data_IF_897971825441
#
_entry.id   IF_897971825441
#
_cell.length_a   1.000
_cell.length_b   1.000
_cell.length_c   1.000
_cell.angle_alpha   90.00
_cell.angle_beta   90.00
_cell.angle_gamma   90.00
#
_symmetry.space_group_name_H-M   'P 1'
#
loop_
_entity.id
_entity.type
_entity.pdbx_description
1 polymer ?
#
# COMPACT_ATOMS: atom_id res chain seq x y z
N UNK A 1 -27.68 -4.69 -18.36
CA UNK A 1 -26.94 -3.24 -18.51
C UNK A 1 -26.11 -2.95 -17.51
N UNK A 2 -26.25 -2.90 -16.19
CA UNK A 2 -25.61 -2.08 -15.13
C UNK A 2 -24.46 -2.72 -14.80
N UNK A 3 -23.74 -3.41 -15.15
CA UNK A 3 -21.95 -3.99 -15.45
C UNK A 3 -21.41 -3.08 -16.57
N UNK A 4 -21.87 -2.49 -17.42
CA UNK A 4 -21.08 -1.48 -18.18
C UNK A 4 -20.62 -0.19 -17.69
N UNK A 5 -21.76 0.64 -16.94
CA UNK A 5 -21.47 1.80 -16.13
C UNK A 5 -20.02 2.02 -15.21
N UNK A 6 -20.33 1.01 -14.57
CA UNK A 6 -19.42 0.83 -12.92
C UNK A 6 -17.85 0.76 -13.20
N UNK A 7 -17.72 -0.30 -14.72
CA UNK A 7 -16.08 -0.07 -15.70
C UNK A 7 -15.64 1.33 -16.03
N UNK A 8 -16.64 2.22 -16.26
CA UNK A 8 -16.47 3.12 -17.12
C UNK A 8 -16.06 3.91 -16.01
N UNK A 9 -16.58 4.37 -14.62
CA UNK A 9 -16.60 5.40 -13.76
C UNK A 9 -15.11 5.11 -12.73
N UNK A 10 -14.90 4.29 -12.77
CA UNK A 10 -13.43 3.18 -12.62
C UNK A 10 -12.46 3.86 -13.46
N UNK A 11 -12.34 3.56 -14.51
CA UNK A 11 -11.54 3.88 -15.06
C UNK A 11 -11.23 5.73 -16.41
N UNK A 12 -12.79 6.35 -15.72
CA UNK A 12 -12.49 7.47 -15.62
C UNK A 12 -11.57 8.18 -14.41
N UNK A 13 -11.98 7.70 -13.43
CA UNK A 13 -11.05 8.02 -11.93
C UNK A 13 -9.67 7.92 -12.03
N UNK A 14 -8.87 7.29 -12.57
CA UNK A 14 -7.74 6.72 -12.79
C UNK A 14 -7.48 7.70 -14.34
N UNK A 15 -7.99 8.16 -15.15
CA UNK A 15 -7.79 8.37 -16.44
C UNK A 15 -7.59 10.28 -15.82
N UNK A 16 -8.50 10.70 -14.91
CA UNK A 16 -8.36 11.93 -14.34
C UNK A 16 -7.14 12.33 -13.46
N UNK A 17 -6.92 11.42 -13.13
CA UNK A 17 -5.85 11.01 -11.87
C UNK A 17 -4.27 11.55 -12.52
N UNK A 18 -4.11 10.33 -13.54
CA UNK A 18 -3.29 10.50 -14.93
C UNK A 18 -2.95 11.65 -15.31
N UNK A 19 -4.07 12.47 -15.91
CA UNK A 19 -3.94 13.75 -16.22
C UNK A 19 -3.39 14.77 -15.59
N UNK A 20 -4.02 14.64 -14.47
CA UNK A 20 -3.51 15.85 -13.31
C UNK A 20 -1.76 15.52 -13.04
N UNK A 21 -1.97 14.40 -12.86
CA UNK A 21 -0.29 14.37 -12.34
C UNK A 21 0.81 14.68 -13.54
N UNK A 22 0.02 14.29 -14.45
CA UNK A 22 0.56 14.34 -16.16
C UNK A 22 1.22 16.03 -15.92
N UNK A 23 0.11 17.07 -15.58
CA UNK A 23 0.12 18.58 -15.72
C UNK A 23 0.88 19.23 -15.16
N UNK A 24 0.66 18.34 -13.23
CA UNK A 24 1.53 18.70 -12.17
C UNK A 24 3.29 18.03 -12.83
N UNK A 25 3.30 17.40 -13.19
CA UNK A 25 4.73 17.31 -13.46
C UNK A 25 5.74 17.93 -14.69
N UNK A 26 4.62 18.39 -15.37
CA UNK A 26 4.97 19.38 -16.49
C UNK A 26 4.97 21.04 -15.88
N UNK A 27 3.97 21.10 -15.43
CA UNK A 27 4.02 22.67 -15.12
C UNK A 27 5.03 22.77 -14.03
N UNK A 28 5.45 22.41 -12.64
CA UNK A 28 5.48 23.02 -11.63
C UNK A 28 7.50 22.10 -11.82
N UNK A 29 7.91 21.37 -12.77
CA UNK A 29 8.81 21.15 -12.42
C UNK A 29 9.45 19.92 -11.51
N UNK A 30 9.05 19.49 -10.55
CA UNK A 30 9.07 19.33 -9.24
C UNK A 30 9.13 17.87 -9.76
N UNK A 31 9.87 16.66 -9.42
CA UNK A 31 10.18 15.62 -9.09
C UNK A 31 8.87 14.87 -8.32
N UNK A 32 7.74 14.72 -7.85
CA UNK A 32 6.95 14.28 -7.26
C UNK A 32 7.52 13.34 -6.18
N UNK A 33 8.50 12.32 -7.02
CA UNK A 33 9.10 11.63 -6.10
C UNK A 33 10.51 12.07 -5.14
N UNK A 34 10.81 13.17 -4.93
CA UNK A 34 11.84 13.84 -4.72
C UNK A 34 10.86 14.43 -3.45
N UNK A 35 9.70 14.85 -3.49
CA UNK A 35 8.81 15.32 -2.27
C UNK A 35 8.46 14.65 -1.31
N UNK A 36 8.05 13.60 -2.03
CA UNK A 36 7.76 12.25 -1.02
C UNK A 36 9.10 11.67 0.22
N UNK A 37 10.10 11.58 -0.87
CA UNK A 37 11.57 11.78 -0.08
C UNK A 37 11.70 12.24 0.84
N UNK A 38 11.40 13.54 0.73
CA UNK A 38 11.65 14.43 1.91
C UNK A 38 11.15 14.44 3.10
N UNK A 39 9.49 14.22 2.65
CA UNK A 39 8.53 13.87 3.60
C UNK A 39 8.64 12.82 4.34
N UNK A 40 9.17 11.77 3.57
CA UNK A 40 9.33 10.14 4.05
C UNK A 40 10.59 10.31 5.09
N UNK A 41 11.93 10.76 4.82
CA UNK A 41 13.11 10.98 5.70
C UNK A 41 12.71 11.76 7.05
N UNK A 42 11.70 12.67 6.60
CA UNK A 42 11.30 13.48 8.00
C UNK A 42 10.70 12.60 9.06
N UNK A 43 9.63 11.87 8.44
CA UNK A 43 8.67 11.08 9.29
C UNK A 43 9.14 9.90 10.18
N UNK A 44 10.23 9.37 9.06
CA UNK A 44 11.09 8.37 9.82
C UNK A 44 11.94 8.50 10.75
N UNK A 45 12.22 10.38 10.94
CA UNK A 45 13.57 10.84 12.48
C UNK A 45 12.31 10.68 13.42
N UNK A 46 11.43 11.68 13.08
CA UNK A 46 10.48 12.38 13.88
C UNK A 46 8.91 11.60 14.27
N UNK A 47 8.68 10.53 13.78
CA UNK A 47 7.24 9.99 13.72
C UNK A 47 7.27 8.64 13.01
N UNK A 48 8.29 7.45 13.53
CA UNK A 48 8.79 6.34 12.90
C UNK A 48 7.22 5.54 12.24
N UNK A 49 6.32 5.31 12.84
CA UNK A 49 4.95 4.70 13.00
C UNK A 49 4.06 5.76 11.86
N UNK A 50 4.20 7.07 11.61
CA UNK A 50 3.52 7.98 10.34
C UNK A 50 3.96 7.15 9.25
N UNK A 51 5.24 6.97 8.88
CA UNK A 51 6.10 6.80 8.07
C UNK A 51 5.96 5.31 7.62
N UNK A 52 5.64 4.31 8.50
CA UNK A 52 5.20 2.88 8.31
C UNK A 52 3.57 3.26 7.44
N UNK A 53 2.77 3.86 8.43
CA UNK A 53 1.03 4.01 8.26
C UNK A 53 1.33 4.14 6.42
N UNK A 54 2.00 5.39 6.16
CA UNK A 54 2.35 5.78 4.96
C UNK A 54 2.82 4.95 3.99
N UNK A 55 3.95 4.05 4.00
CA UNK A 55 4.31 3.42 3.34
C UNK A 55 3.25 1.72 2.97
N UNK A 56 2.79 1.55 4.40
CA UNK A 56 1.84 0.41 4.22
C UNK A 56 0.89 1.29 3.52
N UNK A 57 0.14 2.60 3.43
CA UNK A 57 -1.07 2.79 2.39
C UNK A 57 -0.13 3.17 1.29
N UNK A 58 0.76 3.43 0.64
CA UNK A 58 1.54 2.98 -0.58
C UNK A 58 1.69 1.48 -0.84
N UNK A 59 2.13 0.76 -0.37
CA UNK A 59 2.12 -0.68 -0.28
C UNK A 59 0.60 -1.20 -1.40
N UNK A 60 -0.14 -1.11 -0.11
CA UNK A 60 -1.38 -1.78 -0.38
C UNK A 60 -2.30 -0.93 -1.88
N UNK A 61 -2.08 0.32 -2.20
CA UNK A 61 -2.45 1.09 -3.51
C UNK A 61 -1.45 0.44 -4.45
N UNK A 62 -0.33 0.58 -4.60
CA UNK A 62 0.54 -0.08 -5.20
C UNK A 62 -0.03 -1.45 -5.37
N UNK A 63 -0.32 -2.11 -4.94
CA UNK A 63 -0.67 -3.87 -5.03
C UNK A 63 -2.32 -3.77 -5.38
N UNK A 64 -2.96 -2.30 -5.94
CA UNK A 64 -4.40 -2.57 -6.67
C UNK A 64 -5.27 -1.93 -5.97
N UNK A 65 -5.33 -2.74 -4.25
CA UNK A 65 -6.16 -2.47 -3.55
C UNK A 65 -6.15 -1.11 -2.68
N UNK A 66 -7.01 -0.35 -1.72
CA UNK A 66 -6.78 0.44 -1.18
C UNK A 66 -6.67 0.06 0.22
N UNK A 67 -5.99 0.73 1.30
CA UNK A 67 -5.85 0.28 2.55
C UNK A 67 -7.50 0.45 3.47
N UNK A 68 -7.94 -0.61 3.79
CA UNK A 68 -9.09 -0.69 4.85
C UNK A 68 -8.72 -0.23 6.11
N UNK A 69 -9.15 0.27 7.11
CA UNK A 69 -9.28 0.42 8.63
C UNK A 69 -8.65 -1.19 9.49
N UNK A 70 -9.41 -2.01 8.86
CA UNK A 70 -8.93 -3.08 9.62
C UNK A 70 -8.02 -3.89 9.31
N UNK A 71 -7.52 -3.80 8.04
CA UNK A 71 -6.30 -4.05 8.05
C UNK A 71 -4.79 -3.11 8.40
N UNK A 72 -5.49 -1.46 8.54
CA UNK A 72 -4.16 -0.94 9.38
C UNK A 72 -4.56 -1.39 11.05
N UNK A 73 -5.60 -1.84 11.12
CA UNK A 73 -5.66 -2.21 12.97
C UNK A 73 -4.98 -2.99 13.32
N UNK A 74 -5.13 -4.70 12.09
CA UNK A 74 -4.59 -5.76 12.69
C UNK A 74 -3.18 -5.56 12.12
N UNK A 75 -2.56 -4.26 11.16
CA UNK A 75 -1.35 -4.47 10.89
C UNK A 75 -0.56 -3.86 12.14
N UNK A 76 -1.02 -2.93 12.87
CA UNK A 76 -0.27 -1.94 14.27
C UNK A 76 -1.17 -2.94 15.27
N UNK A 77 -1.75 -3.93 15.32
CA UNK A 77 -2.25 -4.43 16.60
C UNK A 77 -0.84 -5.05 17.27
N UNK A 78 -0.36 -5.10 18.67
CA UNK A 78 0.77 -5.83 19.21
C UNK A 78 -0.46 -6.96 19.75
N UNK A 79 0.14 -8.34 20.11
CA UNK A 79 -0.50 -9.35 20.00
C UNK A 79 -0.67 -9.65 21.77
N UNK A 80 -0.15 -8.35 22.48
CA UNK A 80 -0.55 -8.13 24.00
C UNK A 80 -1.74 -7.12 24.46
N UNK A 81 -1.74 -6.18 22.73
CA UNK A 81 -3.08 -5.54 23.35
C UNK A 81 -4.63 -5.56 22.89
N UNK A 82 -5.72 -5.14 22.78
CA UNK A 82 -6.58 -5.13 22.25
C UNK A 82 -6.70 -3.82 21.53
N UNK A 83 -7.36 -4.24 20.23
CA UNK A 83 -6.98 -3.16 19.02
C UNK A 83 -6.55 -1.92 19.50
N UNK A 84 -5.71 -1.05 18.88
CA UNK A 84 -5.92 0.41 19.03
C UNK A 84 -6.35 1.21 18.06
N UNK A 85 -7.57 0.99 17.84
CA UNK A 85 -8.42 2.17 17.07
C UNK A 85 -8.31 3.12 16.65
N UNK A 86 -7.74 4.06 18.06
CA UNK A 86 -8.16 5.01 18.39
C UNK A 86 -6.75 5.77 17.81
N UNK A 87 -5.43 4.84 17.78
CA UNK A 87 -4.00 5.23 17.58
C UNK A 87 -3.87 5.63 15.53
N UNK A 88 -4.91 4.42 15.49
CA UNK A 88 -4.90 3.81 13.83
C UNK A 88 -5.68 5.44 13.38
N UNK A 89 -6.66 5.70 14.05
CA UNK A 89 -7.13 6.86 13.35
C UNK A 89 -6.74 8.31 13.53
N UNK A 90 -5.94 8.57 14.75
CA UNK A 90 -4.86 9.44 15.17
C UNK A 90 -3.86 9.77 13.72
N UNK A 91 -3.27 8.32 13.76
CA UNK A 91 -2.34 8.52 12.63
C UNK A 91 -2.76 8.75 11.33
N UNK A 92 -3.80 8.17 10.95
CA UNK A 92 -4.62 8.63 9.45
C UNK A 92 -5.31 10.38 9.49
N UNK A 93 -5.61 10.36 10.72
CA UNK A 93 -5.65 11.85 10.83
C UNK A 93 -4.52 13.32 10.70
N UNK A 94 -3.48 12.44 10.96
CA UNK A 94 -2.23 13.37 10.86
C UNK A 94 -1.58 13.40 9.57
N UNK A 95 -2.18 12.26 8.39
CA UNK A 95 -1.89 11.90 7.50
C UNK A 95 -2.69 12.55 6.30
N UNK A 96 -3.98 13.79 6.93
CA UNK A 96 -4.99 13.88 5.64
C UNK A 96 -4.45 14.80 4.55
N UNK A 97 -3.59 15.52 4.55
CA UNK A 97 -2.96 16.18 3.16
C UNK A 97 -2.33 15.41 2.35
N UNK A 98 -1.96 13.87 2.92
CA UNK A 98 -1.19 13.11 1.93
C UNK A 98 -1.83 11.58 1.38
N UNK A 99 -3.14 11.85 2.34
CA UNK A 99 -3.78 10.45 2.22
C UNK A 99 -5.57 11.18 1.91
N UNK A 100 -6.07 9.89 1.10
CA UNK A 100 -7.65 10.17 0.74
C UNK A 100 -8.28 9.26 1.36
N UNK A 101 -9.69 9.43 1.47
CA UNK A 101 -11.21 8.51 1.70
C UNK A 101 -11.29 7.93 0.68
N UNK A 102 -11.48 6.65 0.68
CA UNK A 102 -11.55 6.06 -0.46
C UNK A 102 -13.28 5.55 -0.47
N UNK A 103 -13.71 6.04 -1.42
CA UNK A 103 -15.55 6.27 -1.86
C UNK A 103 -15.56 5.26 -3.71
N UNK A 104 -16.18 3.96 -3.13
CA UNK A 104 -16.80 3.33 -4.23
C UNK A 104 -18.47 2.94 -4.33
N UNK A 105 -18.83 3.09 -4.78
CA UNK A 105 -20.31 2.81 -5.17
C UNK A 105 -20.65 1.36 -4.57
N UNK A 106 -19.48 0.26 -4.64
CA UNK A 106 -19.63 -0.87 -4.32
C UNK A 106 -19.29 -0.83 -2.90
N UNK A 107 -18.74 0.01 -2.35
CA UNK A 107 -18.15 0.21 -1.05
C UNK A 107 -19.22 0.68 -0.01
N UNK A 108 -20.11 1.33 -0.39
CA UNK A 108 -20.19 2.25 0.10
C UNK A 108 -21.98 1.20 1.02
N UNK A 109 -21.77 0.28 0.46
CA UNK A 109 -22.73 -1.22 1.25
C UNK A 109 -22.38 -1.50 2.49
N UNK A 110 -20.73 -1.58 2.72
CA UNK A 110 -19.94 -2.24 3.59
C UNK A 110 -19.58 -1.52 5.03
N UNK A 111 -20.09 -0.35 5.20
CA UNK A 111 -19.29 0.78 6.35
C UNK A 111 -18.10 0.48 6.78
N UNK A 112 -17.23 0.57 5.17
CA UNK A 112 -15.76 0.23 5.56
C UNK A 112 -15.20 1.21 5.26
N UNK A 113 -14.32 2.02 6.35
CA UNK A 113 -13.01 3.13 5.61
C UNK A 113 -11.91 2.53 4.61
N UNK A 114 -11.76 2.70 3.88
CA UNK A 114 -10.61 2.90 3.20
C UNK A 114 -10.01 4.32 2.81
N UNK A 115 -8.81 3.66 2.77
CA UNK A 115 -7.64 4.70 2.61
C UNK A 115 -6.63 4.80 1.53
N UNK A 116 -6.67 5.51 0.39
CA UNK A 116 -5.10 6.15 -0.24
C UNK A 116 -4.21 6.85 -0.61
N UNK A 117 -3.34 6.70 -1.16
CA UNK A 117 -2.23 8.31 -1.88
C UNK A 117 -3.34 8.21 -2.78
N UNK A 118 -3.35 9.98 -3.33
CA UNK A 118 -4.41 10.36 -3.91
C UNK A 118 -3.72 9.52 -5.09
N UNK A 119 -3.21 9.19 -6.06
CA UNK A 119 -2.97 8.28 -7.60
C UNK A 119 -2.21 6.96 -7.43
N UNK A 120 -2.71 6.58 -8.53
CA UNK A 120 -1.15 5.07 -8.26
C UNK A 120 0.41 5.73 -8.53
N UNK A 121 0.37 6.59 -8.93
CA UNK A 121 1.57 7.16 -9.23
C UNK A 121 2.35 8.06 -7.92
N UNK A 122 1.71 8.02 -7.43
CA UNK A 122 1.89 8.97 -5.90
C UNK A 122 2.37 7.57 -5.18
N UNK A 123 1.31 6.87 -5.20
CA UNK A 123 1.74 5.30 -4.24
C UNK A 123 3.15 5.07 -4.88
N UNK A 124 3.60 4.79 -6.32
CA UNK A 124 4.50 4.06 -6.98
C UNK A 124 5.86 5.01 -6.24
N UNK A 125 5.71 6.36 -6.27
CA UNK A 125 6.57 7.67 -5.47
C UNK A 125 7.03 7.03 -4.10
N UNK A 126 5.86 6.53 -3.41
CA UNK A 126 5.42 6.66 -2.00
C UNK A 126 7.07 5.20 -1.87
N UNK A 127 6.61 4.03 -2.24
CA UNK A 127 7.19 2.86 -2.50
C UNK A 127 8.58 3.32 -2.85
N UNK A 128 9.01 4.00 -3.66
CA UNK A 128 9.81 4.18 -4.62
C UNK A 128 11.29 5.48 -3.77
N UNK A 129 10.39 6.00 -2.83
CA UNK A 129 11.15 7.17 -1.88
C UNK A 129 11.09 5.80 -0.14
N UNK A 130 10.58 5.30 -0.51
CA UNK A 130 10.71 4.77 1.00
C UNK A 130 11.55 4.21 1.19
N UNK A 131 12.39 4.44 2.66
CA UNK A 131 13.20 3.82 3.50
C UNK A 131 13.51 2.31 3.41
N UNK A 132 14.64 1.94 2.98
CA UNK A 132 14.21 0.22 3.09
C UNK A 132 13.64 -0.36 4.20
N UNK A 133 14.13 -0.28 5.57
CA UNK A 133 14.45 -0.73 6.28
C UNK A 133 12.45 -0.83 6.77
N UNK A 134 11.98 0.69 6.81
CA UNK A 134 10.60 0.91 6.70
C UNK A 134 9.71 -0.14 5.98
N UNK A 135 10.29 0.10 4.40
CA UNK A 135 9.54 -1.09 3.35
C UNK A 135 9.48 -2.52 3.69
N UNK A 136 11.00 -2.83 4.17
CA UNK A 136 11.02 -3.93 4.62
C UNK A 136 9.89 -4.68 5.91
N UNK A 137 10.09 -3.56 6.96
CA UNK A 137 9.50 -3.73 8.19
C UNK A 137 7.81 -4.09 7.49
N UNK A 138 7.31 -3.12 6.55
CA UNK A 138 5.91 -3.12 6.35
C UNK A 138 5.44 -4.46 5.32
N UNK A 139 6.22 -4.87 4.67
CA UNK A 139 6.22 -6.31 3.74
C UNK A 139 5.92 -7.37 4.77
N UNK A 140 6.81 -7.47 6.00
CA UNK A 140 7.22 -8.52 7.05
C UNK A 140 5.70 -8.49 7.75
N UNK A 141 5.33 -7.40 8.30
CA UNK A 141 4.35 -7.13 9.05
C UNK A 141 3.02 -7.32 8.68
N UNK A 142 3.08 -7.13 6.99
CA UNK A 142 1.55 -7.60 6.17
C UNK A 142 1.38 -9.24 6.54
N UNK A 143 2.47 -9.89 5.80
CA UNK A 143 2.74 -11.35 5.97
C UNK A 143 2.34 -11.67 7.05
N UNK A 144 2.84 -11.36 8.43
CA UNK A 144 3.27 -11.84 9.83
C UNK A 144 1.26 -11.56 10.68
N UNK A 145 1.43 -10.12 9.87
CA UNK A 145 -0.32 -10.04 11.14
C UNK A 145 -1.82 -9.46 10.00
N UNK A 146 -1.60 -9.70 8.94
CA UNK A 146 -2.92 -9.38 8.83
C UNK A 146 -3.26 -10.23 7.87
N UNK A 147 -4.40 -10.96 8.35
CA UNK A 147 -5.14 -11.93 7.39
C UNK A 147 -5.73 -11.76 6.39
N UNK A 148 -5.48 -12.93 5.09
CA UNK A 148 -5.78 -12.65 3.36
C UNK A 148 -7.54 -12.22 3.46
N UNK A 149 -8.11 -12.61 4.59
CA UNK A 149 -9.57 -12.34 4.42
C UNK A 149 -9.78 -11.14 4.61
N UNK A 150 -9.26 -9.95 4.79
CA UNK A 150 -9.40 -8.76 5.44
C UNK A 150 -8.89 -7.95 4.22
N UNK A 151 -8.45 -8.55 3.10
CA UNK A 151 -7.59 -7.55 2.56
C UNK A 151 -8.83 -7.18 1.25
N UNK A 152 -9.17 -5.96 1.31
CA UNK A 152 -10.25 -5.78 0.24
C UNK A 152 -10.03 -6.54 -1.53
N UNK A 153 -10.74 -6.95 -1.90
CA UNK A 153 -10.33 -7.55 -3.39
C UNK A 153 -8.73 -8.19 -3.15
N UNK A 154 -8.43 -9.31 -2.01
CA UNK A 154 -7.30 -10.03 -2.28
C UNK A 154 -6.82 -10.91 -3.18
N UNK A 155 -7.63 -11.19 -4.11
CA UNK A 155 -7.43 -11.66 -6.09
C UNK A 155 -6.69 -10.91 -6.71
N UNK A 156 -6.69 -9.25 -6.32
CA UNK A 156 -5.72 -8.30 -7.13
C UNK A 156 -4.95 -8.05 -6.07
N UNK A 157 -4.84 -7.77 -5.08
CA UNK A 157 -3.27 -7.73 -4.36
C UNK A 157 -2.59 -8.97 -4.36
N UNK A 158 -3.01 -10.17 -4.31
CA UNK A 158 -1.85 -11.01 -4.30
C UNK A 158 -1.52 -11.18 -6.10
N UNK A 159 -1.52 -10.71 -6.95
CA UNK A 159 -0.75 -10.73 -8.16
C UNK A 159 0.05 -9.52 -8.08
N UNK A 160 0.00 -8.58 -7.37
CA UNK A 160 1.52 -7.84 -7.74
C UNK A 160 1.70 -7.38 -6.38
N UNK A 161 1.38 -7.73 -5.11
CA UNK A 161 1.96 -7.64 -3.74
C UNK A 161 3.40 -8.17 -3.54
N UNK A 162 3.41 -9.19 -4.30
CA UNK A 162 5.00 -9.26 -4.22
C UNK A 162 5.83 -10.00 -5.87
N UNK A 163 5.37 -8.33 -6.22
CA UNK A 163 6.25 -8.06 -7.24
C UNK A 163 8.31 -8.00 -7.14
N UNK A 164 8.48 -8.48 -7.89
CA UNK A 164 10.08 -8.46 -7.50
C UNK A 164 11.51 -7.31 -7.50
N UNK A 165 10.28 -6.23 -8.30
CA UNK A 165 10.99 -4.81 -8.04
C UNK A 165 11.10 -4.36 -6.74
N UNK A 166 9.50 -4.39 -6.01
CA UNK A 166 9.43 -4.23 -4.71
C UNK A 166 10.08 -4.87 -3.41
N UNK A 167 10.16 -6.50 -3.76
CA UNK A 167 10.88 -7.50 -2.99
C UNK A 167 12.26 -6.82 -2.93
N UNK A 168 13.06 -7.01 -3.88
CA UNK A 168 14.42 -6.34 -4.35
C UNK A 168 15.11 -5.40 -3.80
N UNK A 169 13.63 -4.23 -3.65
CA UNK A 169 14.21 -3.20 -3.39
C UNK A 169 14.35 -3.46 -1.14
N UNK A 170 13.47 -4.01 -1.13
CA UNK A 170 13.05 -4.43 0.47
C UNK A 170 14.00 -5.07 0.81
N UNK A 171 14.68 -5.87 0.25
CA UNK A 171 15.23 -7.23 0.30
C UNK A 171 16.52 -7.39 -0.79
N UNK A 172 17.47 -6.56 -0.91
CA UNK A 172 18.73 -6.41 -1.52
C UNK A 172 19.59 -7.49 -1.60
N UNK A 173 19.37 -8.28 -0.24
CA UNK A 173 20.34 -9.60 -0.05
C UNK A 173 19.67 -10.87 -0.64
N UNK A 174 19.78 -11.46 -1.51
CA UNK A 174 19.41 -12.64 -2.13
C UNK A 174 18.61 -13.78 -0.97
N UNK A 175 19.60 -13.86 0.35
CA UNK A 175 18.99 -14.22 1.06
C UNK A 175 18.06 -14.30 2.39
N UNK A 176 17.60 -13.18 2.20
CA UNK A 176 16.87 -12.34 2.82
C UNK A 176 15.59 -12.39 1.85
N UNK A 177 15.37 -12.03 0.67
CA UNK A 177 14.77 -11.97 -0.31
C UNK A 177 14.44 -13.45 -0.44
N UNK A 178 14.72 -14.45 -0.76
CA UNK A 178 14.41 -16.01 -0.28
C UNK A 178 13.82 -15.87 0.80
N UNK A 179 14.19 -15.93 1.91
CA UNK A 179 13.18 -15.98 3.07
C UNK A 179 11.86 -15.52 3.26
N UNK A 180 11.79 -14.26 2.57
CA UNK A 180 10.73 -13.51 2.76
C UNK A 180 9.65 -14.31 1.14
N UNK A 181 10.49 -14.64 0.56
CA UNK A 181 9.36 -15.26 -0.82
C UNK A 181 8.94 -16.91 -0.20
N UNK A 182 9.56 -17.66 0.57
CA UNK A 182 9.05 -18.39 1.84
C UNK A 182 8.12 -18.47 2.25
N UNK A 183 7.68 -16.78 3.14
CA UNK A 183 7.30 -17.13 4.30
C UNK A 183 5.81 -16.41 3.89
N UNK A 184 6.22 -15.44 2.32
CA UNK A 184 4.70 -15.32 1.32
C UNK A 184 4.43 -16.08 0.58
N UNK A 185 4.89 -17.54 0.41
CA UNK A 185 4.01 -18.87 0.41
C UNK A 185 3.93 -19.26 0.74
N UNK A 186 3.87 -19.26 2.42
CA UNK A 186 3.22 -20.10 3.50
C UNK A 186 1.85 -19.12 3.50
N UNK A 187 1.95 -17.76 3.60
CA UNK A 187 0.89 -17.19 3.85
C UNK A 187 -0.75 -17.08 3.22
N UNK A 188 0.32 -17.08 1.44
CA UNK A 188 -0.96 -17.54 0.71
C UNK A 188 -0.60 -18.67 0.15
N UNK A 189 -0.71 -19.65 0.51
CA UNK A 189 -0.14 -21.30 0.44
C UNK A 189 -1.16 -21.37 -1.30
N UNK A 190 0.39 -22.16 -1.99
CA UNK A 190 -0.04 -22.52 -3.69
C UNK A 190 -0.11 -21.11 -4.17
N UNK A 191 0.01 -19.75 -4.02
CA UNK A 191 -0.21 -18.32 -4.98
C UNK A 191 0.82 -18.50 -5.94
N UNK A 192 0.29 -18.66 -7.07
CA UNK A 192 1.50 -19.08 -8.48
C UNK A 192 1.77 -17.70 -8.35
N UNK A 193 1.46 -16.53 -8.20
CA UNK A 193 2.31 -15.31 -8.16
C UNK A 193 3.23 -15.32 -7.35
N UNK A 194 3.64 -15.71 -6.05
CA UNK A 194 4.72 -15.84 -5.20
C UNK A 194 5.63 -16.52 -5.98
N UNK A 195 5.57 -17.70 -6.39
CA UNK A 195 6.28 -18.84 -7.28
C UNK A 195 6.71 -18.31 -8.25
N UNK A 196 6.15 -17.59 -9.00
CA UNK A 196 6.94 -17.07 -10.11
C UNK A 196 7.99 -15.59 -10.01
N UNK A 197 7.20 -14.85 -8.98
CA UNK A 197 7.62 -13.54 -8.71
C UNK A 197 9.08 -13.95 -8.03
N UNK A 198 8.87 -15.35 -6.91
CA UNK A 198 10.18 -15.22 -6.44
C UNK A 198 11.68 -16.15 -7.56
N UNK A 199 10.61 -16.96 -8.42
CA UNK A 199 11.93 -17.82 -9.68
C UNK A 199 12.57 -16.71 -10.51
N UNK A 200 11.91 -15.21 -10.43
CA UNK A 200 12.35 -14.27 -11.43
C UNK A 200 13.16 -13.20 -10.40
N UNK A 201 13.21 -13.50 -9.02
CA UNK A 201 14.50 -12.75 -8.20
C UNK A 201 15.75 -13.00 -7.71
#
# INVERSE_FOLDING_TARGET
IRGKSIKKEQRNQYEDDSIFEFVIRNIKGQNVASRYDGVLKKLEREHHELAEFLVLCGYMHSSRVPLSFEVACSYFSDPNQLYNYREVLEMRNDLDDLLKDYYSNELLDQDMDFYYPRSYFIAESIIKSAPRDVLKQVMNKVIDRVPTVQIYNYNTFKKHAFDKSIVSKAFPDWKEGKEFYERAFLYDFKNPYVLQQGALY
#
